data_IF_724845347165
#
_entry.id   IF_724845347165
#
_cell.length_a   1.000
_cell.length_b   1.000
_cell.length_c   1.000
_cell.angle_alpha   90.00
_cell.angle_beta   90.00
_cell.angle_gamma   90.00
#
_symmetry.space_group_name_H-M   'P 1'
#
loop_
_entity.id
_entity.type
_entity.pdbx_description
1 polymer ?
#
# COMPACT_ATOMS: atom_id res chain seq x y z
N UNK A 1 18.61 5.67 -2.26
CA UNK A 1 17.89 5.68 -1.61
C UNK A 1 16.87 5.18 -1.14
N UNK A 2 16.32 4.29 -0.13
CA UNK A 2 14.79 3.73 -0.05
C UNK A 2 14.01 5.13 0.53
N UNK A 3 12.51 4.90 -0.23
CA UNK A 3 11.47 5.87 -0.09
C UNK A 3 11.10 6.08 1.39
N UNK A 4 11.00 6.68 1.85
CA UNK A 4 10.81 7.25 3.55
C UNK A 4 9.88 6.23 4.35
N UNK A 5 8.74 5.91 3.23
CA UNK A 5 7.55 4.75 4.09
C UNK A 5 8.47 3.67 4.09
N UNK A 6 9.69 3.52 3.73
CA UNK A 6 9.94 1.60 3.76
C UNK A 6 10.62 2.23 5.42
N UNK A 7 10.83 2.76 6.39
CA UNK A 7 10.95 2.83 7.33
C UNK A 7 9.80 2.55 8.51
N UNK A 8 8.55 2.20 8.01
CA UNK A 8 8.08 1.80 9.22
C UNK A 8 7.44 0.11 8.99
N UNK A 9 8.40 -0.22 8.14
CA UNK A 9 8.20 -1.93 7.58
C UNK A 9 8.61 -2.61 8.83
N UNK A 10 8.15 -3.37 9.39
CA UNK A 10 7.55 -4.24 10.73
C UNK A 10 7.85 -3.90 11.75
N UNK A 11 7.40 -2.73 11.90
CA UNK A 11 7.70 -1.89 13.12
C UNK A 11 6.68 -2.31 14.14
N UNK A 12 5.97 -3.29 13.74
CA UNK A 12 4.60 -3.60 14.75
C UNK A 12 4.90 -5.08 14.85
N UNK A 13 5.23 -5.91 13.74
CA UNK A 13 5.50 -7.36 13.74
C UNK A 13 6.55 -7.93 12.76
N UNK A 14 6.81 -8.88 12.67
CA UNK A 14 7.16 -9.77 11.17
C UNK A 14 6.79 -10.57 10.82
N UNK A 15 5.30 -10.42 11.12
CA UNK A 15 4.48 -11.99 10.47
C UNK A 15 4.75 -12.16 8.69
N UNK A 16 4.90 -10.97 8.12
CA UNK A 16 4.90 -11.05 6.65
C UNK A 16 6.24 -10.61 6.33
N UNK A 17 7.35 -10.80 6.78
CA UNK A 17 8.38 -10.50 6.35
C UNK A 17 8.81 -11.61 5.73
N UNK A 18 9.52 -11.01 4.32
CA UNK A 18 9.47 -11.73 2.96
C UNK A 18 8.30 -11.59 2.10
N UNK A 19 7.20 -11.37 2.41
CA UNK A 19 6.08 -11.25 1.46
C UNK A 19 5.91 -10.47 0.82
N UNK A 20 5.52 -10.78 -0.62
CA UNK A 20 5.43 -9.39 -1.03
C UNK A 20 3.63 -9.74 -1.88
N UNK A 21 3.20 -8.59 -1.16
CA UNK A 21 1.70 -8.44 -1.69
C UNK A 21 1.24 -7.54 -2.45
N UNK A 22 0.53 -8.15 -3.71
CA UNK A 22 -0.49 -7.35 -4.66
C UNK A 22 -1.89 -6.43 -3.76
N UNK A 23 -1.79 -5.33 -3.71
CA UNK A 23 -2.81 -4.72 -2.92
C UNK A 23 -3.80 -4.12 -4.28
N UNK A 24 -4.70 -4.77 -4.70
CA UNK A 24 -5.91 -4.94 -5.80
C UNK A 24 -7.11 -4.20 -5.67
N UNK A 25 -7.31 -2.36 -6.06
CA UNK A 25 -8.15 -1.57 -5.68
C UNK A 25 -8.75 -1.28 -6.59
N UNK A 26 -10.29 -1.44 -6.55
CA UNK A 26 -11.17 -1.45 -7.74
C UNK A 26 -12.32 0.01 -6.96
N UNK A 27 -13.16 0.46 -8.12
CA UNK A 27 -14.55 1.78 -7.59
C UNK A 27 -15.53 1.33 -6.34
N UNK A 28 -14.75 1.26 -5.08
CA UNK A 28 -15.66 1.02 -4.13
C UNK A 28 -15.26 2.35 -3.28
N UNK A 29 -16.57 2.63 -2.13
CA UNK A 29 -16.17 3.50 -0.97
C UNK A 29 -15.09 2.93 -0.38
N UNK A 30 -14.97 1.40 -0.30
CA UNK A 30 -13.97 1.02 0.43
C UNK A 30 -12.36 1.09 -0.06
N UNK A 31 -11.97 1.87 -0.85
CA UNK A 31 -11.00 2.55 -1.12
C UNK A 31 -10.04 3.59 -0.51
N UNK A 32 -11.15 4.13 0.37
CA UNK A 32 -10.28 5.31 0.95
C UNK A 32 -9.38 4.29 2.39
N UNK A 33 -10.09 3.28 2.66
CA UNK A 33 -9.60 2.47 3.80
C UNK A 33 -8.28 1.52 3.37
N UNK A 34 -7.49 1.76 2.18
CA UNK A 34 -7.26 0.82 1.33
C UNK A 34 -5.24 1.54 1.80
N UNK A 35 -5.39 2.76 1.86
CA UNK A 35 -4.05 3.50 2.43
C UNK A 35 -3.57 2.88 3.52
N UNK A 36 -4.79 3.06 4.64
CA UNK A 36 -4.05 2.71 6.07
C UNK A 36 -3.74 1.52 6.04
N UNK A 37 -4.76 0.16 5.19
CA UNK A 37 -4.80 -1.15 5.42
C UNK A 37 -3.05 -1.80 4.65
N UNK A 38 -2.53 -0.71 3.55
CA UNK A 38 -1.25 -0.87 3.26
C UNK A 38 -0.38 -0.73 3.93
N UNK A 39 -0.45 0.37 4.41
CA UNK A 39 0.58 1.03 5.72
C UNK A 39 0.87 -0.20 7.24
N UNK A 40 -0.29 -0.64 7.35
CA UNK A 40 -0.35 -1.78 8.08
C UNK A 40 0.23 -3.10 7.67
N UNK A 41 0.11 -3.50 6.51
CA UNK A 41 0.45 -4.66 5.98
C UNK A 41 2.02 -4.24 5.79
N UNK A 42 2.57 -3.38 5.72
CA UNK A 42 4.18 -2.92 5.69
C UNK A 42 4.55 -2.90 7.56
N UNK A 43 3.73 -2.37 8.12
CA UNK A 43 4.31 -2.44 9.37
C UNK A 43 4.13 -3.77 10.29
N UNK A 44 3.71 -4.71 9.35
CA UNK A 44 3.66 -6.24 10.16
C UNK A 44 5.05 -6.74 8.77
N UNK A 45 5.52 -6.30 8.06
CA UNK A 45 6.79 -6.59 7.40
C UNK A 45 6.98 -6.90 5.95
N UNK A 46 5.35 -6.79 5.59
CA UNK A 46 5.52 -7.06 4.05
C UNK A 46 5.52 -5.59 2.90
N UNK A 47 6.43 -6.51 1.51
CA UNK A 47 6.47 -5.46 0.70
C UNK A 47 5.46 -4.93 -0.30
N UNK A 48 4.47 -4.45 -0.15
CA UNK A 48 2.98 -4.11 -0.48
C UNK A 48 3.30 -3.19 -2.52
N UNK A 49 2.78 -3.71 -3.07
CA UNK A 49 2.27 -3.42 -4.81
C UNK A 49 1.56 -2.88 -5.07
N UNK A 50 0.36 -1.61 -5.14
CA UNK A 50 -0.44 -1.43 -5.11
C UNK A 50 -1.07 -1.48 -6.79
N UNK A 51 -2.44 -1.82 -7.36
CA UNK A 51 -2.66 -2.01 -8.59
C UNK A 51 -4.41 -1.35 -8.55
N UNK A 52 -4.70 -0.62 -9.41
CA UNK A 52 -5.78 0.27 -9.32
C UNK A 52 -6.66 0.56 -10.62
N UNK A 53 -7.77 -0.09 -10.09
CA UNK A 53 -8.83 0.17 -11.68
C UNK A 53 -8.43 1.67 -12.34
N UNK A 54 -9.29 2.34 -13.19
CA UNK A 54 -9.35 3.57 -13.71
C UNK A 54 -10.72 4.48 -12.72
N UNK A 55 -11.39 2.86 -12.08
CA UNK A 55 -12.89 3.21 -10.92
C UNK A 55 -12.04 3.95 -9.78
N UNK A 56 -11.12 3.30 -9.06
CA UNK A 56 -10.71 3.20 -7.92
C UNK A 56 -9.88 4.97 -7.69
N UNK A 57 -9.03 5.20 -8.82
CA UNK A 57 -8.80 6.06 -9.47
C UNK A 57 -9.20 7.50 -9.44
N UNK A 58 -10.82 7.52 -9.54
CA UNK A 58 -12.15 8.70 -9.14
C UNK A 58 -12.40 8.85 -7.71
N UNK A 59 -12.32 7.71 -6.95
CA UNK A 59 -12.37 7.85 -5.71
C UNK A 59 -10.77 8.40 -4.45
N UNK A 60 -9.33 7.69 -4.85
CA UNK A 60 -8.38 8.34 -4.36
C UNK A 60 -7.09 8.32 -5.11
N UNK A 61 -6.86 9.00 -5.47
CA UNK A 61 -5.50 9.38 -6.43
C UNK A 61 -4.26 8.43 -6.44
N UNK A 62 -4.03 8.09 -7.12
CA UNK A 62 -2.25 6.94 -6.59
C UNK A 62 -1.82 7.40 -6.55
N UNK A 63 -1.49 8.52 -6.16
CA UNK A 63 -0.08 9.10 -5.67
C UNK A 63 0.05 9.01 -4.29
N UNK A 64 -1.64 8.99 -3.35
CA UNK A 64 -1.42 8.60 -2.02
C UNK A 64 -0.75 7.38 -2.06
N UNK A 65 -1.34 6.46 -2.62
CA UNK A 65 -0.43 4.59 -2.34
C UNK A 65 0.88 4.61 -2.69
N UNK A 66 1.30 5.35 -3.49
CA UNK A 66 2.82 5.51 -3.82
C UNK A 66 3.33 5.95 -2.77
N UNK A 67 2.79 7.11 -1.56
CA UNK A 67 3.53 7.69 -1.11
C UNK A 67 3.46 6.95 0.53
N UNK A 68 2.29 6.34 0.50
CA UNK A 68 2.09 5.25 1.81
C UNK A 68 2.93 3.90 1.24
N UNK A 69 3.00 3.51 0.39
CA UNK A 69 3.82 1.70 0.24
C UNK A 69 5.13 2.37 -0.68
N UNK A 70 5.70 3.36 -1.30
CA UNK A 70 7.51 3.79 -1.47
C UNK A 70 7.22 2.59 -2.37
N UNK A 71 6.12 2.43 -3.35
CA UNK A 71 6.33 1.60 -4.99
C UNK A 71 5.70 2.16 -5.74
N UNK A 72 5.78 2.33 -6.88
CA UNK A 72 4.91 2.73 -8.11
C UNK A 72 3.36 2.02 -8.26
N UNK A 73 2.61 2.30 -8.36
CA UNK A 73 1.18 1.93 -8.42
C UNK A 73 1.18 1.94 -9.85
N UNK A 74 0.32 0.54 -10.35
CA UNK A 74 -0.04 -0.01 -11.86
C UNK A 74 -1.22 0.45 -11.87
#
# INVERSE_FOLDING_TARGET
MKHTSKLITGSLTRALEGKKIALCMTGSVAAVECVALARTLMRHGADVHCIMSPSAQKIVHPYLLEWATGNPVV
#
